data_IF_383298471206
#
_entry.id   IF_383298471206
#
_cell.length_a   1.000
_cell.length_b   1.000
_cell.length_c   1.000
_cell.angle_alpha   90.00
_cell.angle_beta   90.00
_cell.angle_gamma   90.00
#
_symmetry.space_group_name_H-M   'P 1'
#
loop_
_entity.id
_entity.type
_entity.pdbx_description
1 polymer ?
#
# COMPACT_ATOMS: atom_id res chain seq x y z
N UNK A 1 25.27 -15.91 5.81
CA UNK A 1 24.47 -15.57 6.55
C UNK A 1 23.25 -14.47 6.25
N UNK A 2 23.45 -13.38 6.17
CA UNK A 2 22.66 -12.25 5.96
C UNK A 2 22.42 -12.01 4.52
N UNK A 3 23.57 -12.15 3.67
CA UNK A 3 23.11 -12.83 2.22
C UNK A 3 22.09 -13.79 2.02
N UNK A 4 21.87 -14.57 2.52
CA UNK A 4 21.65 -15.90 1.98
C UNK A 4 19.82 -15.59 2.71
N UNK A 5 20.28 -14.96 3.71
CA UNK A 5 18.86 -14.65 4.49
C UNK A 5 17.60 -13.42 3.46
N UNK A 6 18.46 -12.55 2.91
CA UNK A 6 18.22 -11.44 2.23
C UNK A 6 17.89 -11.72 1.08
N UNK A 7 18.67 -12.87 0.34
CA UNK A 7 18.32 -13.36 -1.09
C UNK A 7 16.56 -14.38 -0.48
N UNK A 8 16.65 -15.47 0.57
CA UNK A 8 15.73 -15.94 0.85
C UNK A 8 14.50 -14.82 0.60
N UNK A 9 14.42 -13.91 1.20
CA UNK A 9 13.06 -12.91 1.78
C UNK A 9 12.33 -12.39 0.28
N UNK A 10 13.64 -12.03 -0.68
CA UNK A 10 13.34 -11.34 -2.08
C UNK A 10 12.95 -12.63 -2.46
N UNK A 11 13.50 -13.90 -2.98
CA UNK A 11 12.96 -14.49 -3.42
C UNK A 11 11.43 -15.28 -3.06
N UNK A 12 10.98 -14.94 -1.96
CA UNK A 12 9.39 -15.39 -1.00
C UNK A 12 8.63 -14.68 -1.38
N UNK A 13 8.97 -12.95 -2.06
CA UNK A 13 7.83 -11.95 -2.39
C UNK A 13 7.03 -12.65 -3.97
N UNK A 14 7.48 -13.10 -4.99
CA UNK A 14 7.30 -13.42 -5.68
C UNK A 14 6.25 -14.80 -5.54
N UNK A 15 6.91 -15.60 -4.78
CA UNK A 15 6.43 -16.94 -4.45
C UNK A 15 4.78 -16.45 -4.06
N UNK A 16 4.91 -15.51 -2.98
CA UNK A 16 3.59 -15.46 -1.94
C UNK A 16 2.51 -14.44 -2.65
N UNK A 17 3.26 -13.02 -3.56
CA UNK A 17 1.98 -12.15 -4.35
C UNK A 17 1.53 -12.71 -5.16
N UNK A 18 2.56 -13.30 -6.66
CA UNK A 18 1.99 -14.07 -7.60
C UNK A 18 0.42 -14.72 -7.39
N UNK A 19 0.61 -15.79 -6.96
CA UNK A 19 -0.77 -16.34 -6.52
C UNK A 19 -1.65 -15.43 -5.97
N UNK A 20 -1.76 -14.76 -5.53
CA UNK A 20 -3.04 -13.54 -4.62
C UNK A 20 -3.55 -12.84 -5.88
N UNK A 21 -2.15 -12.32 -7.08
CA UNK A 21 -2.63 -11.50 -8.33
C UNK A 21 -3.82 -12.35 -9.16
N UNK A 22 -3.16 -13.36 -9.52
CA UNK A 22 -3.24 -14.54 -10.90
C UNK A 22 -4.92 -15.34 -10.02
N UNK A 23 -4.84 -14.90 -8.74
CA UNK A 23 -6.74 -15.82 -8.11
C UNK A 23 -7.33 -14.24 -8.65
N UNK A 24 -7.15 -13.30 -8.09
CA UNK A 24 -8.14 -12.41 -7.72
C UNK A 24 -8.43 -11.38 -9.13
N UNK A 25 -6.71 -11.20 -10.22
CA UNK A 25 -7.00 -10.34 -11.10
C UNK A 25 -8.36 -9.86 -12.27
N UNK A 26 -8.85 -11.27 -12.12
CA UNK A 26 -9.93 -11.25 -13.23
C UNK A 26 -11.48 -11.54 -12.74
N UNK A 27 -11.54 -11.05 -11.04
CA UNK A 27 -12.68 -11.00 -10.58
C UNK A 27 -13.43 -9.50 -10.55
N UNK A 28 -14.81 -9.70 -11.20
CA UNK A 28 -15.48 -8.63 -10.72
C UNK A 28 -15.67 -7.00 -9.24
N UNK A 29 -15.79 -6.43 -10.14
CA UNK A 29 -15.87 -5.48 -8.83
C UNK A 29 -16.89 -4.19 -8.89
N UNK A 30 -17.84 -4.15 -8.09
CA UNK A 30 -18.40 -3.11 -8.17
C UNK A 30 -17.86 -1.53 -8.08
N UNK A 31 -18.37 -0.72 -8.42
CA UNK A 31 -18.25 1.14 -8.19
C UNK A 31 -18.02 1.10 -7.37
N UNK A 32 -18.74 1.16 -5.59
CA UNK A 32 -18.10 1.14 -4.53
C UNK A 32 -17.18 0.55 -4.13
N UNK A 33 -16.62 -1.13 -4.88
CA UNK A 33 -15.56 -1.77 -4.08
C UNK A 33 -14.10 -0.86 -4.56
N UNK A 34 -14.28 -0.28 -5.87
CA UNK A 34 -13.21 1.00 -6.73
C UNK A 34 -13.07 2.26 -6.05
N UNK A 35 -14.61 2.65 -5.33
CA UNK A 35 -13.98 3.87 -4.47
C UNK A 35 -13.43 3.11 -3.19
N UNK A 36 -13.89 2.84 -2.68
CA UNK A 36 -13.14 2.01 -1.37
C UNK A 36 -12.16 1.69 -1.73
N UNK A 37 -11.35 1.14 -3.02
CA UNK A 37 -9.97 0.99 -3.64
C UNK A 37 -9.43 2.33 -3.42
N UNK A 38 -9.88 3.24 -3.91
CA UNK A 38 -9.12 4.56 -4.36
C UNK A 38 -9.27 5.24 -2.95
N UNK A 39 -9.71 5.31 -1.89
CA UNK A 39 -10.06 5.97 -0.45
C UNK A 39 -8.64 4.85 0.48
N UNK A 40 -8.35 3.49 -0.07
CA UNK A 40 -7.29 3.07 0.71
C UNK A 40 -5.92 3.55 0.10
N UNK A 41 -5.99 3.73 -1.18
CA UNK A 41 -4.69 4.08 -2.17
C UNK A 41 -4.68 5.77 -1.49
N UNK A 42 -5.57 6.87 -0.68
CA UNK A 42 -4.98 7.57 -0.35
C UNK A 42 -4.26 7.32 1.12
N UNK A 43 -4.74 6.67 1.81
CA UNK A 43 -3.72 6.11 2.86
C UNK A 43 -2.73 5.76 3.12
N UNK A 44 -2.40 5.30 1.96
CA UNK A 44 -1.20 4.44 1.37
C UNK A 44 -0.47 5.93 0.74
N UNK A 45 -0.48 6.97 0.50
CA UNK A 45 -0.81 8.49 -0.24
C UNK A 45 -0.06 9.05 1.40
N UNK A 46 -0.77 9.18 1.79
CA UNK A 46 -0.59 9.84 3.40
C UNK A 46 0.29 8.85 4.43
N UNK A 47 0.35 7.90 3.96
CA UNK A 47 1.61 6.99 4.66
C UNK A 47 3.56 7.66 3.91
N UNK A 48 3.59 7.25 2.61
CA UNK A 48 4.43 7.56 1.85
C UNK A 48 4.83 9.12 2.01
N UNK A 49 4.15 9.95 1.75
CA UNK A 49 4.53 11.28 2.46
C UNK A 49 4.98 11.90 3.44
N UNK A 50 4.19 11.02 4.77
CA UNK A 50 4.31 11.98 6.05
C UNK A 50 5.13 10.81 7.29
N UNK A 51 5.15 9.51 6.91
CA UNK A 51 6.13 8.14 7.50
C UNK A 51 7.08 7.86 6.78
N UNK A 52 7.26 7.66 5.70
CA UNK A 52 8.17 6.64 5.04
C UNK A 52 9.59 7.20 4.97
N UNK A 53 10.36 6.87 6.04
CA UNK A 53 11.50 7.78 6.00
C UNK A 53 12.58 7.76 4.97
N UNK A 54 12.89 6.61 3.74
CA UNK A 54 13.06 6.52 2.37
C UNK A 54 12.39 7.72 1.83
N UNK A 55 11.54 7.85 1.82
CA UNK A 55 11.02 9.36 0.78
C UNK A 55 11.00 10.58 1.46
N UNK A 56 10.93 10.57 2.91
CA UNK A 56 11.17 12.13 3.25
C UNK A 56 12.44 12.37 2.98
N UNK A 57 13.70 11.30 3.37
CA UNK A 57 14.77 11.15 3.28
C UNK A 57 15.37 12.06 1.69
N UNK A 58 14.50 11.06 0.67
CA UNK A 58 14.75 11.10 -0.63
C UNK A 58 13.94 12.82 -1.34
N UNK A 59 13.42 13.16 -0.44
CA UNK A 59 12.94 14.73 -0.78
C UNK A 59 13.48 15.46 -0.19
N UNK A 60 14.19 15.50 0.84
CA UNK A 60 15.02 16.25 1.68
C UNK A 60 16.51 16.75 0.47
N UNK A 61 16.71 15.30 0.06
CA UNK A 61 18.30 15.09 -1.03
C UNK A 61 17.68 15.99 -2.16
N UNK A 62 16.44 16.15 -2.45
CA UNK A 62 16.64 16.56 -3.95
C UNK A 62 16.70 18.32 -3.63
N UNK A 63 16.97 19.01 -2.56
CA UNK A 63 17.98 20.39 -2.40
C UNK A 63 19.16 20.20 -2.16
N UNK A 64 19.94 19.33 -2.12
CA UNK A 64 21.35 18.91 -2.36
C UNK A 64 21.63 18.45 -3.81
N UNK A 65 20.50 18.37 -5.07
CA UNK A 65 20.78 17.85 -6.44
C UNK A 65 21.07 16.45 -6.56
N UNK A 66 21.19 15.62 -5.40
CA UNK A 66 21.35 14.03 -5.97
C UNK A 66 19.88 13.29 -5.59
N UNK A 67 18.83 14.03 -5.12
CA UNK A 67 17.51 13.18 -5.43
C UNK A 67 17.28 13.29 -6.90
N UNK A 68 16.26 11.54 -6.99
CA UNK A 68 15.49 11.99 -8.43
C UNK A 68 14.22 11.45 -7.64
N UNK A 69 13.20 13.15 -8.70
CA UNK A 69 12.46 13.34 -7.87
C UNK A 69 11.18 11.73 -8.65
N UNK A 70 11.14 11.35 -9.42
CA UNK A 70 10.63 10.36 -10.55
C UNK A 70 10.78 9.06 -9.74
N UNK A 71 12.04 9.00 -9.11
CA UNK A 71 11.89 7.42 -8.13
C UNK A 71 11.50 7.58 -7.03
N UNK A 72 11.76 8.52 -6.24
CA UNK A 72 11.03 8.88 -5.07
C UNK A 72 9.22 8.74 -5.19
N UNK A 73 8.44 9.24 -6.14
CA UNK A 73 7.37 9.02 -6.15
C UNK A 73 6.99 8.31 -6.71
N UNK A 74 7.75 7.36 -7.52
CA UNK A 74 7.41 5.83 -7.97
C UNK A 74 6.30 5.11 -7.36
N UNK A 75 6.27 5.19 -6.25
CA UNK A 75 5.55 4.29 -5.17
C UNK A 75 4.24 5.09 -4.95
N UNK A 76 3.92 6.14 -5.61
CA UNK A 76 2.11 7.10 -5.57
C UNK A 76 1.65 5.69 -6.55
N UNK A 77 0.32 5.78 -5.88
CA UNK A 77 -0.51 5.09 -7.21
C UNK A 77 -1.33 6.47 -8.10
N UNK A 78 -1.69 6.25 -9.44
CA UNK A 78 -2.01 6.98 -10.56
C UNK A 78 -3.50 7.72 -10.22
N UNK A 79 -3.73 7.04 -9.23
CA UNK A 79 -5.26 7.98 -8.19
C UNK A 79 -5.51 7.55 -7.24
N UNK A 80 -6.07 8.13 -6.50
CA UNK A 80 -6.46 7.97 -5.04
C UNK A 80 -7.62 8.77 -4.89
N UNK A 81 -8.48 8.54 -3.41
CA UNK A 81 -9.91 9.40 -3.34
C UNK A 81 -9.27 9.73 -1.73
N UNK A 82 -9.68 10.92 -1.40
CA UNK A 82 -10.07 11.52 0.36
C UNK A 82 -11.40 11.71 0.32
N UNK A 83 -12.07 11.13 1.10
CA UNK A 83 -13.45 11.96 1.51
C UNK A 83 -13.61 11.73 2.89
N UNK A 84 -14.43 13.28 3.39
CA UNK A 84 -14.41 13.46 4.77
C UNK A 84 -15.41 12.52 5.48
N UNK A 85 -14.73 12.12 6.56
CA UNK A 85 -15.72 11.27 7.68
C UNK A 85 -16.46 9.79 6.80
N UNK A 86 -15.76 9.38 6.38
CA UNK A 86 -15.59 8.28 5.90
C UNK A 86 -16.03 6.93 6.28
N UNK A 87 -17.46 6.08 7.12
CA UNK A 87 -17.72 4.94 7.59
C UNK A 87 -18.19 4.32 6.75
N UNK A 88 -17.30 2.92 6.61
CA UNK A 88 -17.85 1.67 6.09
C UNK A 88 -19.36 1.14 6.59
N UNK A 89 -20.32 0.49 6.37
CA UNK A 89 -21.01 -0.11 6.90
C UNK A 89 -20.84 -1.17 7.71
N UNK A 90 -21.48 -0.91 9.06
CA UNK A 90 -21.68 -2.16 9.75
C UNK A 90 -21.25 -3.75 9.70
N UNK A 91 -20.70 -4.57 9.52
CA UNK A 91 -20.84 -5.89 9.06
C UNK A 91 -20.30 -5.75 7.44
N UNK A 92 -20.39 -4.85 6.74
CA UNK A 92 -19.49 -4.87 5.55
C UNK A 92 -17.64 -5.62 5.75
N UNK A 93 -17.41 -5.58 4.66
CA UNK A 93 -15.88 -6.14 4.66
C UNK A 93 -15.30 -5.15 4.75
N UNK A 94 -15.33 -4.25 4.35
CA UNK A 94 -14.42 -3.05 4.50
C UNK A 94 -14.66 -2.47 6.47
N UNK A 95 -15.72 -2.77 7.12
CA UNK A 95 -15.45 -2.38 8.06
C UNK A 95 -14.91 -3.50 8.63
N UNK A 96 -14.51 -5.26 8.41
CA UNK A 96 -14.15 -5.82 8.88
C UNK A 96 -12.41 -5.79 8.44
N UNK A 97 -12.31 -5.18 7.69
CA UNK A 97 -10.12 -4.82 7.19
C UNK A 97 -10.44 -3.61 8.00
N UNK A 98 -10.71 -2.87 8.68
CA UNK A 98 -10.74 -1.51 8.92
C UNK A 98 -10.42 -1.81 10.25
N UNK A 99 -10.95 -2.93 11.44
CA UNK A 99 -10.70 -3.36 12.22
C UNK A 99 -9.17 -4.13 12.38
N UNK A 100 -8.73 -5.34 11.47
CA UNK A 100 -7.56 -5.56 11.28
C UNK A 100 -6.64 -4.66 11.01
N UNK A 101 -6.57 -3.33 10.65
CA UNK A 101 -5.94 -1.95 10.66
C UNK A 101 -5.82 -1.87 11.93
N UNK A 102 -6.68 -1.56 12.70
CA UNK A 102 -6.15 -0.82 14.02
C UNK A 102 -5.79 -2.38 15.00
N UNK A 103 -5.96 -3.49 14.80
CA UNK A 103 -6.21 -4.57 15.73
C UNK A 103 -5.16 -5.19 15.00
N UNK A 104 -3.74 -5.40 14.94
CA UNK A 104 -3.01 -6.46 14.05
C UNK A 104 -3.19 -7.69 14.81
N UNK A 105 -3.13 -8.53 13.78
CA UNK A 105 -3.86 -10.10 14.05
C UNK A 105 -3.08 -11.00 13.61
N UNK A 106 -2.61 -12.52 13.89
CA UNK A 106 -1.78 -13.47 13.14
C UNK A 106 -2.53 -14.02 12.43
N UNK A 107 -1.52 -14.19 11.40
CA UNK A 107 -2.04 -14.34 9.91
C UNK A 107 -1.20 -16.12 9.47
N UNK A 108 -0.63 -16.92 10.49
CA UNK A 108 0.27 -17.87 10.36
C UNK A 108 -0.23 -19.32 10.88
#
# INVERSE_FOLDING_TARGET
FHLEFSTACVKAVTDSYVPILTKNRDLEYTEQQKEWQLMRRGRYVEFNLVYDRGTIFGLKMLATGVGRLESILMSLPETARWEYCFEPQPGSKEAEIMDAFKNPREWV
#
